data_IF_120307955849
#
_entry.id   IF_120307955849
#
_cell.length_a   1.000
_cell.length_b   1.000
_cell.length_c   1.000
_cell.angle_alpha   90.00
_cell.angle_beta   90.00
_cell.angle_gamma   90.00
#
_symmetry.space_group_name_H-M   'P 1'
#
loop_
_entity.id
_entity.type
_entity.pdbx_description
1 polymer ?
#
# COMPACT_ATOMS: atom_id res chain seq x y z
N UNK A 1 14.21 33.65 46.46
CA UNK A 1 12.01 34.17 46.25
C UNK A 1 12.23 33.29 44.37
N UNK A 2 11.44 31.83 45.19
CA UNK A 2 11.16 30.78 43.85
C UNK A 2 10.37 31.34 43.18
N UNK A 3 10.24 31.73 41.63
CA UNK A 3 9.23 32.55 40.77
C UNK A 3 8.15 31.43 41.02
N UNK A 4 7.11 32.01 41.23
CA UNK A 4 5.83 30.82 41.30
C UNK A 4 4.82 30.77 39.52
N UNK A 5 6.04 31.32 38.55
CA UNK A 5 5.79 30.65 37.05
C UNK A 5 6.06 29.76 37.19
N UNK A 6 7.07 29.09 37.75
CA UNK A 6 7.99 27.72 36.80
C UNK A 6 7.01 26.24 37.11
N UNK A 7 6.38 26.96 38.38
CA UNK A 7 5.46 25.82 38.92
C UNK A 7 3.87 25.43 38.07
N UNK A 8 3.66 26.69 37.55
CA UNK A 8 2.74 26.94 36.55
C UNK A 8 2.87 25.87 35.23
N UNK A 9 3.99 26.19 34.90
CA UNK A 9 4.87 25.92 33.78
C UNK A 9 4.93 24.28 33.22
N UNK A 10 5.08 23.61 34.79
CA UNK A 10 5.05 22.30 35.33
C UNK A 10 4.14 22.02 35.22
N UNK A 11 2.91 22.00 35.61
CA UNK A 11 1.68 21.75 35.72
C UNK A 11 0.54 21.30 34.73
N UNK A 12 0.65 22.01 33.55
CA UNK A 12 0.48 21.44 32.44
C UNK A 12 1.13 20.72 31.33
N UNK A 13 2.71 20.53 31.43
CA UNK A 13 2.95 19.68 30.98
C UNK A 13 2.81 18.06 30.80
N UNK A 14 2.78 17.58 32.16
CA UNK A 14 2.30 16.01 32.32
C UNK A 14 1.17 15.62 31.76
N UNK A 15 0.21 15.94 32.03
CA UNK A 15 -1.35 15.92 31.40
C UNK A 15 -1.46 15.66 29.99
N UNK A 16 -0.70 16.79 29.28
CA UNK A 16 -0.64 16.79 27.73
C UNK A 16 0.20 15.91 26.98
N UNK A 17 1.59 15.53 28.01
CA UNK A 17 2.22 15.03 27.20
C UNK A 17 2.08 13.38 27.67
N UNK A 18 0.83 13.00 28.43
CA UNK A 18 0.48 11.27 28.94
C UNK A 18 -0.88 11.48 27.71
N UNK A 19 -1.34 12.36 27.52
CA UNK A 19 -2.64 12.53 26.12
C UNK A 19 -2.06 12.10 24.84
N UNK A 20 -1.08 12.77 24.87
CA UNK A 20 -0.19 12.87 23.44
C UNK A 20 -0.06 11.27 23.05
N UNK A 21 0.83 10.73 24.12
CA UNK A 21 0.92 9.22 24.28
C UNK A 21 0.18 8.02 23.93
N UNK A 22 -1.17 8.66 24.97
CA UNK A 22 -2.15 8.06 24.69
C UNK A 22 -2.56 7.87 23.19
N UNK A 23 -2.57 8.74 22.98
CA UNK A 23 -3.47 9.48 21.36
C UNK A 23 -2.42 8.48 20.41
N UNK A 24 -1.58 8.64 20.34
CA UNK A 24 -0.58 7.92 19.43
C UNK A 24 -0.21 6.54 19.88
N UNK A 25 -0.70 5.81 20.46
CA UNK A 25 -0.69 4.56 20.99
C UNK A 25 -1.97 4.03 20.77
N UNK A 26 -3.01 4.82 20.91
CA UNK A 26 -4.31 4.48 20.32
C UNK A 26 -4.48 4.35 18.46
N UNK A 27 -3.60 5.07 18.11
CA UNK A 27 -3.75 5.74 16.36
C UNK A 27 -2.91 4.16 15.88
N UNK A 28 -1.66 3.99 16.43
CA UNK A 28 -1.16 2.51 16.60
C UNK A 28 -1.55 1.69 16.33
N UNK A 29 -2.56 1.25 17.53
CA UNK A 29 -3.08 0.15 17.67
C UNK A 29 -4.36 0.05 16.49
N UNK A 30 -5.02 0.96 15.72
CA UNK A 30 -6.10 0.78 15.02
C UNK A 30 -5.06 0.97 13.80
N UNK A 31 -3.79 1.27 13.45
CA UNK A 31 -3.44 0.99 12.20
C UNK A 31 -2.99 -0.37 12.08
N UNK A 32 -2.06 -0.90 13.41
CA UNK A 32 -2.05 -2.06 12.79
C UNK A 32 -3.38 -3.09 13.17
N UNK A 33 -4.65 -2.80 13.31
CA UNK A 33 -5.74 -3.42 13.28
C UNK A 33 -6.00 -3.71 11.72
N UNK A 34 -6.19 -2.22 10.90
CA UNK A 34 -6.04 -1.95 10.03
C UNK A 34 -5.04 -2.79 8.81
N UNK A 35 -3.61 -2.94 9.55
CA UNK A 35 -3.08 -3.85 8.70
C UNK A 35 -3.03 -5.48 8.29
N UNK A 36 -3.83 -5.94 9.65
CA UNK A 36 -4.13 -7.15 9.28
C UNK A 36 -5.32 -7.41 8.74
N UNK A 37 -6.57 -6.46 8.78
CA UNK A 37 -8.03 -6.95 8.40
C UNK A 37 -6.91 -6.15 6.64
N UNK A 38 -6.38 -5.49 6.36
CA UNK A 38 -6.13 -5.39 4.50
C UNK A 38 -4.98 -6.81 4.19
N UNK A 39 -4.26 -7.45 5.16
CA UNK A 39 -3.55 -8.44 5.05
C UNK A 39 -4.55 -9.69 4.60
N UNK A 40 -5.79 -9.95 5.82
CA UNK A 40 -6.56 -10.71 5.26
C UNK A 40 -7.16 -10.86 4.00
N UNK A 41 -7.67 -9.40 4.07
CA UNK A 41 -8.61 -9.30 2.77
C UNK A 41 -7.67 -9.68 1.34
N UNK A 42 -6.38 -9.29 1.74
CA UNK A 42 -5.33 -9.61 0.31
C UNK A 42 -5.34 -10.94 0.13
N UNK A 43 -4.88 -11.61 1.46
CA UNK A 43 -4.72 -13.44 0.99
C UNK A 43 -6.40 -14.11 0.46
N UNK A 44 -7.55 -13.44 1.06
CA UNK A 44 -9.08 -13.74 0.83
C UNK A 44 -9.17 -13.76 -0.68
N UNK A 45 -8.67 -12.27 -1.09
CA UNK A 45 -8.72 -11.83 -2.55
C UNK A 45 -7.76 -12.95 -3.69
N UNK A 46 -6.45 -13.06 -3.16
CA UNK A 46 -5.41 -13.98 -3.69
C UNK A 46 -6.29 -15.15 -4.23
N UNK A 47 -6.92 -15.90 -3.03
CA UNK A 47 -7.29 -17.33 -3.20
C UNK A 47 -8.96 -17.17 -4.32
N UNK A 48 -9.46 -16.17 -4.23
CA UNK A 48 -11.00 -16.28 -4.98
C UNK A 48 -10.15 -15.91 -6.68
N UNK A 49 -10.97 -17.53 -7.33
CA UNK A 49 -10.41 -17.47 -8.64
C UNK A 49 -11.23 -16.81 -9.61
N UNK A 50 -11.95 -16.05 -9.56
CA UNK A 50 -12.38 -15.14 -10.56
C UNK A 50 -12.58 -13.76 -10.28
N UNK A 51 -12.89 -13.21 -11.60
CA UNK A 51 -12.55 -11.71 -11.35
C UNK A 51 -13.70 -10.46 -9.81
N UNK A 52 -12.61 -10.04 -9.34
CA UNK A 52 -13.67 -9.29 -8.65
C UNK A 52 -13.45 -8.15 -8.49
N UNK A 53 -12.81 -7.81 -9.55
CA UNK A 53 -13.08 -6.06 -10.41
C UNK A 53 -13.12 -6.03 -11.69
N UNK A 54 -13.57 -5.63 -12.75
CA UNK A 54 -14.00 -5.31 -13.58
C UNK A 54 -12.77 -5.35 -14.54
N UNK A 55 -12.19 -4.71 -14.09
CA UNK A 55 -10.76 -4.30 -14.42
C UNK A 55 -9.70 -5.20 -14.81
N UNK A 56 -9.89 -6.38 -13.71
CA UNK A 56 -8.83 -7.22 -13.36
C UNK A 56 -8.56 -8.55 -14.44
N UNK A 57 -10.07 -9.10 -15.35
CA UNK A 57 -10.16 -9.45 -16.65
C UNK A 57 -9.18 -8.70 -17.95
N UNK A 58 -9.10 -7.43 -17.84
CA UNK A 58 -8.58 -6.53 -18.79
C UNK A 58 -7.45 -6.71 -18.77
N UNK A 59 -6.83 -6.23 -17.46
CA UNK A 59 -5.40 -6.42 -17.08
C UNK A 59 -4.90 -7.85 -16.92
N UNK A 60 -5.13 -9.07 -17.21
CA UNK A 60 -5.23 -11.09 -17.17
C UNK A 60 -4.92 -10.49 -18.95
N UNK A 61 -5.85 -10.09 -19.89
CA UNK A 61 -5.93 -10.16 -21.43
C UNK A 61 -4.68 -9.54 -21.37
N UNK A 62 -4.23 -8.44 -21.07
CA UNK A 62 -2.80 -7.65 -21.22
C UNK A 62 -1.74 -8.82 -21.46
N UNK A 63 -1.69 -9.14 -19.97
CA UNK A 63 -0.76 -10.27 -19.78
C UNK A 63 -0.73 -11.06 -20.59
N UNK A 64 -1.36 -11.71 -21.10
CA UNK A 64 -1.70 -13.08 -21.41
C UNK A 64 -1.40 -12.38 -23.34
N UNK A 65 -1.52 -11.06 -23.94
CA UNK A 65 -1.61 -10.89 -25.22
C UNK A 65 0.21 -10.80 -25.21
N UNK A 66 1.37 -9.90 -23.76
CA UNK A 66 2.11 -10.05 -23.94
C UNK A 66 3.21 -11.03 -23.96
N UNK A 67 2.66 -12.39 -23.45
CA UNK A 67 3.27 -13.57 -22.82
C UNK A 67 3.64 -14.00 -24.28
N UNK A 68 2.33 -13.69 -25.20
CA UNK A 68 2.81 -14.38 -26.31
C UNK A 68 3.04 -13.59 -27.38
N UNK A 69 3.36 -12.71 -27.20
CA UNK A 69 4.16 -11.10 -28.08
C UNK A 69 3.45 -10.74 -28.79
N UNK A 70 1.97 -10.51 -28.49
CA UNK A 70 1.06 -9.54 -29.27
C UNK A 70 1.04 -8.64 -28.22
N UNK A 71 0.50 -7.70 -29.43
CA UNK A 71 0.78 -6.21 -29.26
C UNK A 71 -0.71 -5.70 -28.46
N UNK A 72 -1.12 -5.60 -27.29
CA UNK A 72 -2.46 -5.45 -27.22
C UNK A 72 -3.12 -3.56 -26.91
N UNK A 73 -1.61 -2.89 -27.94
CA UNK A 73 -2.67 -1.42 -27.96
C UNK A 73 -3.05 -1.44 -29.59
N UNK A 74 -4.14 -2.13 -29.98
CA UNK A 74 -4.54 -2.26 -31.62
C UNK A 74 -5.80 -1.31 -31.67
N UNK A 75 -6.23 -1.35 -32.86
CA UNK A 75 -6.99 -0.22 -33.55
C UNK A 75 -8.53 -1.24 -32.77
N UNK A 76 -9.46 -0.44 -32.57
CA UNK A 76 -10.70 -0.69 -31.59
C UNK A 76 -11.92 -1.09 -32.21
N UNK A 77 -11.50 -0.07 -33.91
CA UNK A 77 -12.69 -0.47 -34.88
C UNK A 77 -12.71 -1.52 -35.50
N UNK A 78 -11.52 -2.52 -35.41
CA UNK A 78 -11.64 -3.76 -36.03
C UNK A 78 -11.41 -4.91 -35.00
N UNK A 79 -12.55 -5.78 -35.27
CA UNK A 79 -12.72 -7.22 -34.24
C UNK A 79 -11.14 -7.67 -33.91
N UNK A 80 -10.79 -7.93 -33.09
CA UNK A 80 -11.95 -7.76 -31.91
C UNK A 80 -12.65 -6.79 -30.72
N UNK A 81 -12.49 -6.00 -31.55
CA UNK A 81 -12.72 -4.19 -30.35
C UNK A 81 -11.85 -4.19 -29.16
N UNK A 82 -10.85 -4.59 -29.51
CA UNK A 82 -10.12 -4.54 -28.18
C UNK A 82 -8.53 -3.96 -28.28
N UNK A 83 -8.38 -2.94 -27.39
CA UNK A 83 -7.25 -2.08 -27.58
C UNK A 83 -6.87 -1.57 -25.83
N UNK A 84 -5.54 -2.15 -25.20
CA UNK A 84 -5.21 -1.59 -24.35
C UNK A 84 -4.87 -0.27 -23.52
N UNK A 85 -5.61 0.59 -22.76
CA UNK A 85 -5.57 1.96 -22.37
C UNK A 85 -4.82 1.73 -21.62
N UNK A 86 -3.89 1.06 -20.77
CA UNK A 86 -2.87 0.98 -19.39
C UNK A 86 -1.73 1.08 -20.42
N UNK A 87 -0.67 1.52 -19.19
CA UNK A 87 0.89 1.64 -19.46
C UNK A 87 1.51 0.41 -19.50
N UNK A 88 2.34 -0.40 -20.07
CA UNK A 88 2.53 -1.67 -20.52
C UNK A 88 3.56 -2.30 -19.16
N UNK A 89 4.15 -1.54 -18.72
CA UNK A 89 5.13 -1.92 -17.52
C UNK A 89 4.62 -3.15 -16.49
N UNK A 90 3.25 -2.83 -15.99
CA UNK A 90 3.05 -3.29 -15.02
C UNK A 90 2.55 -5.37 -15.81
N UNK A 91 1.84 -4.93 -16.96
CA UNK A 91 1.67 -6.18 -17.40
C UNK A 91 3.08 -7.07 -18.17
N UNK A 92 3.91 -6.72 -18.58
CA UNK A 92 5.17 -7.30 -18.82
C UNK A 92 5.96 -8.10 -17.30
N UNK A 93 5.82 -7.24 -16.35
CA UNK A 93 6.24 -7.66 -15.07
C UNK A 93 5.77 -8.88 -14.52
N UNK A 94 4.30 -8.83 -15.13
CA UNK A 94 3.87 -10.38 -14.73
C UNK A 94 3.52 -11.15 -15.55
N UNK A 95 4.54 -11.16 -17.08
CA UNK A 95 4.58 -12.12 -18.22
C UNK A 95 5.39 -13.31 -17.80
N UNK A 96 6.26 -13.38 -16.35
CA UNK A 96 7.02 -14.29 -16.18
C UNK A 96 6.43 -15.52 -15.37
N UNK A 97 5.08 -14.97 -14.75
CA UNK A 97 4.00 -15.67 -13.75
C UNK A 97 2.88 -16.53 -14.64
N UNK A 98 2.59 -15.41 -15.87
CA UNK A 98 1.50 -16.16 -16.48
C UNK A 98 2.26 -17.49 -17.31
N UNK A 99 3.86 -17.26 -17.60
CA UNK A 99 4.39 -18.39 -18.41
C UNK A 99 4.67 -19.77 -17.28
N UNK A 100 4.55 -19.25 -15.98
CA UNK A 100 4.72 -20.25 -15.19
C UNK A 100 3.53 -20.94 -14.25
N UNK A 101 2.58 -19.74 -14.35
CA UNK A 101 1.19 -20.84 -13.57
C UNK A 101 0.05 -20.75 -14.70
N UNK A 102 0.01 -20.10 -16.08
CA UNK A 102 -0.59 -19.76 -16.80
C UNK A 102 -2.03 -18.92 -16.75
N UNK A 103 -3.45 -18.18 -17.22
CA UNK A 103 -3.76 -16.96 -16.76
C UNK A 103 -4.58 -17.36 -15.30
N UNK A 104 -3.99 -17.10 -14.61
CA UNK A 104 -4.21 -16.78 -13.13
C UNK A 104 -4.54 -15.44 -12.41
N UNK A 105 -5.39 -14.81 -11.84
CA UNK A 105 -5.40 -13.50 -11.06
C UNK A 105 -4.61 -13.42 -10.01
N UNK A 106 -4.38 -14.27 -9.38
CA UNK A 106 -3.27 -14.42 -7.90
C UNK A 106 -1.97 -13.69 -8.17
N UNK A 107 -1.21 -13.56 -8.78
CA UNK A 107 -0.51 -13.13 -9.31
C UNK A 107 0.18 -11.43 -9.41
N UNK A 108 -1.14 -11.07 -10.42
CA UNK A 108 -1.41 -9.99 -10.40
C UNK A 108 -1.82 -9.17 -8.99
N UNK A 109 -2.59 -9.73 -7.94
CA UNK A 109 -3.18 -9.32 -6.93
C UNK A 109 -1.69 -9.44 -5.70
N UNK A 110 -0.91 -10.31 -5.67
CA UNK A 110 0.26 -10.08 -5.09
C UNK A 110 1.20 -9.44 -5.11
N UNK A 111 1.54 -9.32 -6.76
CA UNK A 111 2.47 -7.89 -7.27
C UNK A 111 1.81 -6.48 -6.96
N UNK A 112 0.85 -6.37 -6.89
CA UNK A 112 -0.21 -5.29 -6.30
C UNK A 112 0.22 -5.12 -5.05
N UNK A 113 -0.58 -5.52 -4.35
CA UNK A 113 -0.36 -6.31 -2.68
C UNK A 113 1.17 -5.69 -2.47
N UNK A 114 2.13 -6.90 -2.79
CA UNK A 114 3.96 -6.25 -2.49
C UNK A 114 4.34 -4.79 -2.94
N UNK A 115 3.61 -4.14 -3.85
CA UNK A 115 4.39 -3.28 -4.65
C UNK A 115 3.30 -2.09 -3.62
N UNK A 116 2.02 -2.03 -3.20
CA UNK A 116 1.71 -1.29 -1.97
C UNK A 116 2.66 -0.81 -0.56
N UNK A 117 3.24 -2.88 -0.41
CA UNK A 117 4.15 -2.31 1.12
C UNK A 117 5.00 -1.82 1.05
N UNK A 118 5.60 -2.09 -0.40
CA UNK A 118 7.27 -1.30 -0.71
C UNK A 118 6.83 0.39 -1.25
N UNK A 119 5.56 0.53 -1.40
CA UNK A 119 5.71 2.00 -1.21
C UNK A 119 5.16 2.78 0.37
N UNK A 120 4.78 1.77 1.30
CA UNK A 120 4.33 2.37 2.36
C UNK A 120 5.34 2.13 3.38
N UNK A 121 6.88 0.98 2.62
CA UNK A 121 7.56 1.05 3.66
C UNK A 121 8.87 2.18 2.88
N UNK A 122 8.54 2.73 1.80
CA UNK A 122 9.16 4.15 0.97
C UNK A 122 9.00 5.27 1.94
N UNK A 123 7.56 5.31 2.26
CA UNK A 123 6.83 6.45 3.15
C UNK A 123 7.80 6.53 4.33
N UNK A 124 7.39 5.47 4.56
CA UNK A 124 7.82 5.45 6.37
C UNK A 124 9.14 6.01 6.65
N UNK A 125 10.21 5.30 5.58
CA UNK A 125 11.77 5.23 5.07
C UNK A 125 11.79 7.06 5.23
N UNK A 126 11.30 7.54 4.04
CA UNK A 126 11.23 9.31 3.60
C UNK A 126 10.61 10.20 4.99
N UNK A 127 9.82 9.69 5.66
CA UNK A 127 9.38 10.17 6.77
C UNK A 127 10.22 10.65 8.07
N UNK A 128 11.06 8.99 8.17
CA UNK A 128 11.94 8.84 8.96
C UNK A 128 13.20 9.58 8.60
N UNK A 129 13.79 9.63 7.83
CA UNK A 129 15.01 10.42 7.35
C UNK A 129 14.66 11.93 7.35
N UNK A 130 13.51 12.84 6.73
CA UNK A 130 12.61 13.86 7.25
C UNK A 130 12.55 14.40 8.46
N UNK A 131 12.51 13.47 8.93
CA UNK A 131 11.89 13.69 11.04
C UNK A 131 13.74 14.02 11.90
N UNK A 132 14.34 13.64 11.03
CA UNK A 132 15.84 14.27 11.81
C UNK A 132 16.26 13.51 13.47
N UNK A 133 16.59 14.21 14.31
CA UNK A 133 16.82 14.29 15.43
C UNK A 133 15.92 14.07 16.19
N UNK A 134 14.55 14.29 15.61
CA UNK A 134 13.33 13.98 16.76
C UNK A 134 12.99 13.23 17.63
N UNK A 135 12.94 12.87 18.77
CA UNK A 135 13.17 11.58 19.72
C UNK A 135 11.87 10.64 19.34
N UNK A 136 11.25 10.86 18.35
CA UNK A 136 10.23 10.11 17.87
C UNK A 136 10.10 9.31 16.33
N UNK A 137 11.30 10.02 15.49
CA UNK A 137 11.08 10.06 14.21
C UNK A 137 10.63 8.51 13.83
N UNK A 138 11.24 7.44 14.25
CA UNK A 138 10.76 5.94 13.95
C UNK A 138 8.75 5.54 14.18
N UNK A 139 8.52 6.17 15.13
CA UNK A 139 7.03 6.05 15.34
C UNK A 139 6.75 6.99 14.38
N UNK A 140 6.96 8.05 14.53
CA UNK A 140 6.29 9.07 12.86
C UNK A 140 6.32 8.18 11.77
N UNK A 141 7.37 7.70 11.47
CA UNK A 141 7.98 7.14 9.91
C UNK A 141 6.49 5.78 9.58
N UNK A 142 6.96 4.94 11.02
CA UNK A 142 5.80 3.51 11.34
C UNK A 142 4.60 3.85 11.09
N UNK A 143 3.64 5.11 11.40
CA UNK A 143 2.58 5.46 11.98
C UNK A 143 2.06 6.10 10.38
N UNK A 144 3.31 6.74 9.42
CA UNK A 144 2.91 7.26 8.36
C UNK A 144 2.30 6.18 6.99
N UNK A 145 3.25 5.20 7.09
CA UNK A 145 3.58 4.11 6.67
C UNK A 145 2.33 3.33 6.56
N UNK A 146 2.06 3.24 8.18
CA UNK A 146 0.66 2.31 8.46
C UNK A 146 -0.92 3.05 7.93
N UNK A 147 -0.44 4.57 7.70
CA UNK A 147 -1.87 5.46 7.85
C UNK A 147 -2.21 5.29 6.01
N UNK A 148 -0.97 4.95 5.18
CA UNK A 148 -1.04 4.86 3.99
C UNK A 148 -1.68 3.52 3.17
N UNK A 149 -1.59 2.43 4.51
CA UNK A 149 -1.79 0.79 4.60
C UNK A 149 -3.50 0.48 4.99
N UNK A 150 -4.01 1.80 5.26
CA UNK A 150 -5.45 2.00 5.96
C UNK A 150 -6.86 2.70 5.02
#
# INVERSE_FOLDING_TARGET
MISSRDTQNQAISRPLWTVHRVLLGIALTILLFYLVVYAVYAVNLMRFPFDYDQGEGFELVDVMLFSQFKWPYANIEQYPFYGSIYPPLYHILLVPFAWLFGPEYWYGRLFSFASTLVAAGAIAYAVYRQAGRTKNAHFIGLLSGLAFLS
#
